data_IF_061891223694
#
_entry.id   IF_061891223694
#
_cell.length_a   1.000
_cell.length_b   1.000
_cell.length_c   1.000
_cell.angle_alpha   90.00
_cell.angle_beta   90.00
_cell.angle_gamma   90.00
#
_symmetry.space_group_name_H-M   'P 1'
#
loop_
_entity.id
_entity.type
_entity.pdbx_description
1 polymer ?
#
# COMPACT_ATOMS: atom_id res chain seq x y z
N UNK A 1 -20.59 7.11 41.01
CA UNK A 1 -19.18 6.69 41.05
C UNK A 1 -19.36 6.29 39.51
N UNK A 2 -18.84 8.48 39.01
CA UNK A 2 -18.78 8.36 37.49
C UNK A 2 -18.01 7.96 36.86
N UNK A 3 -18.25 7.12 35.87
CA UNK A 3 -17.18 6.17 34.66
C UNK A 3 -16.52 7.39 34.04
N UNK A 4 -15.05 7.97 34.21
CA UNK A 4 -14.56 8.84 33.68
C UNK A 4 -14.02 8.31 32.21
N UNK A 5 -14.73 8.38 31.43
CA UNK A 5 -13.94 8.10 29.78
C UNK A 5 -12.53 8.69 29.51
N UNK A 6 -11.83 8.20 30.07
CA UNK A 6 -10.34 8.54 30.11
C UNK A 6 -10.50 8.50 28.03
N UNK A 7 -10.58 9.44 27.11
CA UNK A 7 -10.50 9.52 25.79
C UNK A 7 -9.40 9.26 25.26
N UNK A 8 -8.05 8.65 26.22
CA UNK A 8 -6.59 8.59 25.75
C UNK A 8 -7.03 7.95 24.02
N UNK A 9 -6.57 8.95 23.36
CA UNK A 9 -5.89 8.82 21.55
C UNK A 9 -5.53 7.69 22.00
N UNK A 10 -6.12 6.50 21.70
CA UNK A 10 -4.97 4.89 21.33
C UNK A 10 -4.41 4.92 20.37
N UNK A 11 -3.09 4.92 20.38
CA UNK A 11 -2.14 5.19 18.98
C UNK A 11 -1.96 3.87 18.56
N UNK A 12 -2.36 2.62 18.02
CA UNK A 12 -1.86 1.60 17.37
C UNK A 12 -0.54 1.04 17.09
N UNK A 13 0.12 0.04 17.81
CA UNK A 13 1.38 -0.38 17.34
C UNK A 13 1.36 -0.77 16.16
N UNK A 14 2.79 -0.14 15.77
CA UNK A 14 3.28 -0.83 13.92
C UNK A 14 4.26 -1.27 13.85
N UNK A 15 3.99 -2.57 13.58
CA UNK A 15 5.09 -3.53 13.37
C UNK A 15 5.27 -3.96 11.78
N UNK A 16 6.38 -4.40 11.29
CA UNK A 16 6.91 -4.98 10.36
C UNK A 16 8.17 -6.10 10.94
N UNK A 17 8.48 -6.64 9.84
CA UNK A 17 9.64 -7.82 9.50
C UNK A 17 10.77 -6.87 9.13
N UNK A 18 11.95 -6.85 9.92
CA UNK A 18 13.77 -6.52 9.35
C UNK A 18 14.34 -7.91 9.18
N UNK A 19 14.92 -7.88 7.69
CA UNK A 19 15.37 -8.82 7.24
C UNK A 19 16.82 -8.52 7.10
N UNK A 20 17.77 -8.98 7.68
CA UNK A 20 19.09 -8.48 7.64
C UNK A 20 19.90 -9.78 6.82
N UNK A 21 21.42 -9.43 5.94
CA UNK A 21 21.99 -10.40 5.58
C UNK A 21 22.32 -11.72 6.97
N UNK A 22 22.11 -12.74 6.65
CA UNK A 22 22.79 -13.90 7.28
C UNK A 22 24.02 -13.26 8.42
N UNK A 23 24.87 -13.41 8.32
CA UNK A 23 25.79 -12.89 9.24
C UNK A 23 25.55 -11.94 10.42
N UNK A 24 24.86 -11.01 10.07
CA UNK A 24 24.35 -9.84 11.07
C UNK A 24 23.16 -10.23 11.59
N UNK A 25 22.23 -11.01 11.03
CA UNK A 25 21.29 -11.69 11.71
C UNK A 25 21.33 -12.90 12.55
N UNK A 26 22.43 -13.44 12.44
CA UNK A 26 23.30 -14.13 13.52
C UNK A 26 23.62 -13.47 14.64
N UNK A 27 24.56 -12.65 14.34
CA UNK A 27 25.29 -11.85 15.48
C UNK A 27 24.29 -11.16 16.03
N UNK A 28 23.41 -10.75 15.54
CA UNK A 28 22.26 -9.46 16.23
C UNK A 28 21.60 -10.30 16.82
N UNK A 29 21.18 -12.33 16.71
CA UNK A 29 20.44 -13.23 17.53
C UNK A 29 21.49 -13.06 18.58
N UNK A 30 22.39 -13.63 18.76
CA UNK A 30 22.99 -13.65 19.80
C UNK A 30 23.23 -12.78 20.84
N UNK A 31 23.22 -11.20 20.30
CA UNK A 31 23.30 -10.31 21.25
C UNK A 31 21.93 -9.93 21.78
N UNK A 32 21.01 -10.12 21.25
CA UNK A 32 19.39 -9.74 21.63
C UNK A 32 19.35 -11.26 22.85
N UNK A 33 19.41 -12.29 22.73
CA UNK A 33 19.58 -13.51 23.41
C UNK A 33 20.58 -13.22 24.70
N UNK A 34 21.71 -12.61 24.71
CA UNK A 34 23.01 -12.68 25.83
C UNK A 34 22.87 -11.23 26.40
N UNK A 35 23.08 -10.06 25.48
CA UNK A 35 23.21 -8.80 26.37
C UNK A 35 21.87 -7.73 25.80
N UNK A 36 21.11 -8.06 25.37
CA UNK A 36 19.44 -7.36 25.31
C UNK A 36 19.82 -5.66 24.96
N UNK A 37 20.23 -5.13 26.34
CA UNK A 37 20.57 -4.17 26.83
C UNK A 37 21.80 -3.08 25.63
N UNK A 38 22.46 -3.85 25.30
CA UNK A 38 23.37 -3.31 24.07
C UNK A 38 22.70 -3.46 22.58
N UNK A 39 21.47 -3.65 22.04
CA UNK A 39 21.02 -4.04 21.13
C UNK A 39 20.72 -2.39 20.71
N UNK A 40 19.64 -1.59 21.61
CA UNK A 40 19.63 -0.03 21.86
C UNK A 40 20.76 0.68 20.98
N UNK A 41 21.48 0.79 21.72
CA UNK A 41 22.93 1.33 21.39
C UNK A 41 23.72 0.89 19.80
N UNK A 42 23.78 -0.84 19.38
CA UNK A 42 24.10 -1.07 18.30
C UNK A 42 23.38 -1.08 17.41
N UNK A 43 21.89 -1.50 16.95
CA UNK A 43 21.16 -1.37 15.93
C UNK A 43 20.38 0.44 15.59
N UNK A 44 20.17 0.98 15.05
CA UNK A 44 19.73 2.21 14.24
C UNK A 44 19.01 1.44 12.99
N UNK A 45 17.98 2.27 13.20
CA UNK A 45 17.13 2.01 11.49
C UNK A 45 16.78 3.32 11.34
N UNK A 46 16.96 3.83 10.24
CA UNK A 46 16.50 5.10 9.93
C UNK A 46 15.86 4.54 8.35
N UNK A 47 14.36 5.22 8.63
CA UNK A 47 13.13 4.53 7.36
C UNK A 47 13.07 5.89 6.64
N UNK A 48 13.12 5.95 5.46
CA UNK A 48 12.44 6.97 4.31
C UNK A 48 10.92 6.56 3.54
N UNK A 49 9.52 6.94 4.09
CA UNK A 49 8.78 5.91 3.31
C UNK A 49 8.34 6.40 1.65
N UNK A 50 8.86 7.67 1.75
CA UNK A 50 8.62 7.91 0.17
C UNK A 50 9.62 7.33 -0.63
N UNK A 51 10.45 7.18 -0.47
CA UNK A 51 11.41 5.69 -1.44
C UNK A 51 11.43 4.35 -1.18
N UNK A 52 10.72 4.16 -0.01
CA UNK A 52 10.12 3.03 0.57
C UNK A 52 11.60 2.83 0.70
N UNK A 53 12.68 3.10 1.64
CA UNK A 53 14.01 3.15 1.29
C UNK A 53 14.29 2.37 2.90
N UNK A 54 15.77 2.52 3.64
CA UNK A 54 15.91 2.30 4.88
C UNK A 54 17.21 2.54 4.76
N UNK A 55 18.20 2.98 6.36
CA UNK A 55 19.64 2.24 6.15
C UNK A 55 19.06 1.77 7.81
N UNK A 56 20.18 0.22 7.63
CA UNK A 56 20.35 0.10 9.08
C UNK A 56 21.43 -0.06 9.64
N UNK A 57 21.74 0.40 10.59
CA UNK A 57 23.21 0.60 11.03
C UNK A 57 23.17 -0.29 12.16
N UNK A 58 24.57 -1.49 11.86
CA UNK A 58 24.92 -1.90 12.99
C UNK A 58 26.49 -1.99 13.32
N UNK A 59 25.70 -1.42 14.41
CA UNK A 59 27.49 -1.01 14.82
C UNK A 59 27.87 0.06 14.57
N UNK A 60 29.47 -0.32 13.22
CA UNK A 60 30.30 0.45 12.12
C UNK A 60 29.57 0.17 11.00
N UNK A 61 28.84 -0.93 11.20
CA UNK A 61 28.51 -1.49 9.56
C UNK A 61 27.28 -0.91 9.27
N UNK A 62 27.04 -0.27 7.97
CA UNK A 62 25.96 0.43 7.20
C UNK A 62 25.06 -1.10 6.27
N UNK A 63 23.95 -0.72 6.73
CA UNK A 63 23.49 -1.94 5.48
C UNK A 63 22.18 -1.14 5.07
N UNK A 64 21.82 -1.32 3.37
CA UNK A 64 20.80 -0.80 3.10
C UNK A 64 19.53 -1.55 2.81
N UNK A 65 18.59 -0.89 3.32
CA UNK A 65 17.08 -1.68 3.09
C UNK A 65 16.07 -1.18 2.17
N UNK A 66 15.31 -2.13 1.65
CA UNK A 66 14.44 -1.71 0.48
C UNK A 66 12.78 -2.39 1.50
N UNK A 67 11.96 -1.15 1.48
CA UNK A 67 10.62 -1.86 2.24
C UNK A 67 9.68 -2.19 1.44
N UNK A 68 9.28 -2.97 1.82
CA UNK A 68 8.19 -4.11 0.62
C UNK A 68 7.20 -5.21 0.61
N UNK A 69 5.91 -4.66 0.41
CA UNK A 69 4.77 -4.80 0.75
C UNK A 69 4.63 -6.87 0.58
N UNK A 70 4.45 -7.13 1.63
CA UNK A 70 4.04 -8.60 1.83
C UNK A 70 2.93 -9.20 1.26
N UNK A 71 2.73 -10.00 0.30
CA UNK A 71 1.70 -10.50 -0.24
C UNK A 71 0.55 -11.05 0.56
N UNK A 72 1.39 -11.86 1.77
CA UNK A 72 -0.41 -12.07 3.08
C UNK A 72 -0.26 -11.19 4.09
N UNK A 73 -1.10 -11.24 4.69
CA UNK A 73 -1.28 -10.51 6.31
C UNK A 73 -1.13 -11.27 7.46
N UNK A 74 0.44 -10.72 7.91
CA UNK A 74 0.64 -11.58 8.87
C UNK A 74 -0.24 -11.11 10.33
N UNK A 75 -0.21 -11.85 11.53
CA UNK A 75 -1.11 -11.01 12.87
C UNK A 75 0.08 -11.44 13.72
N UNK A 76 0.43 -10.35 14.17
CA UNK A 76 1.02 -10.97 15.90
C UNK A 76 0.85 -11.10 16.75
N UNK A 77 0.99 -12.34 17.60
CA UNK A 77 -0.02 -12.82 18.74
C UNK A 77 0.96 -12.91 20.18
N UNK A 78 0.77 -12.05 21.38
CA UNK A 78 1.02 -12.06 22.90
C UNK A 78 0.41 -13.62 23.45
N UNK A 79 0.62 -14.10 24.56
CA UNK A 79 0.26 -15.11 25.51
C UNK A 79 1.09 -14.71 26.49
N UNK A 80 0.75 -15.07 27.96
CA UNK A 80 1.53 -15.42 28.84
C UNK A 80 1.28 -16.83 29.80
N UNK A 81 0.28 -17.66 29.11
CA UNK A 81 -0.23 -18.87 29.55
C UNK A 81 0.34 -19.48 28.56
N UNK A 82 0.23 -20.10 27.00
CA UNK A 82 0.33 -20.63 26.01
C UNK A 82 -0.93 -21.04 25.48
N UNK A 83 -1.78 -20.37 26.05
CA UNK A 83 -3.57 -20.82 25.98
C UNK A 83 -4.12 -20.11 25.53
N UNK A 84 -3.94 -18.76 26.21
CA UNK A 84 -4.74 -17.51 25.58
C UNK A 84 -3.89 -16.82 24.59
N UNK A 85 -3.94 -16.56 23.28
CA UNK A 85 -3.68 -15.44 22.60
C UNK A 85 -4.34 -14.29 22.46
N UNK A 86 -3.38 -13.46 22.42
CA UNK A 86 -4.06 -11.93 22.19
C UNK A 86 -3.75 -11.09 20.68
N UNK A 87 -4.46 -11.07 20.08
CA UNK A 87 -3.91 -10.34 18.66
C UNK A 87 -2.69 -8.94 19.57
N UNK A 88 -1.48 -8.91 18.79
CA UNK A 88 -1.15 -7.45 19.17
C UNK A 88 -1.03 -6.23 17.86
N UNK A 89 -0.39 -6.93 16.71
CA UNK A 89 -0.70 -6.02 15.49
C UNK A 89 -1.09 -6.88 14.06
N UNK A 90 -1.48 -6.15 12.97
CA UNK A 90 -1.49 -6.75 11.38
C UNK A 90 0.00 -6.25 10.96
N UNK A 91 0.85 -7.32 10.33
CA UNK A 91 1.96 -7.19 9.93
C UNK A 91 1.72 -7.27 8.03
N UNK A 92 2.23 -6.01 7.29
CA UNK A 92 1.98 -6.54 6.10
C UNK A 92 3.53 -6.10 5.17
N UNK A 93 4.52 -5.57 5.80
CA UNK A 93 5.50 -4.98 5.45
C UNK A 93 6.88 -5.63 5.96
N UNK A 94 8.05 -6.07 4.62
CA UNK A 94 9.02 -6.07 5.48
C UNK A 94 10.57 -4.93 4.74
N UNK A 95 11.29 -5.01 5.56
CA UNK A 95 12.67 -4.26 5.15
C UNK A 95 13.52 -5.20 5.06
N UNK A 96 13.92 -5.45 3.83
CA UNK A 96 14.63 -6.61 3.01
C UNK A 96 16.11 -5.76 2.97
N UNK A 97 17.15 -6.36 3.86
CA UNK A 97 18.25 -5.29 3.92
C UNK A 97 19.39 -6.29 3.36
N UNK A 98 20.87 -5.18 2.89
CA UNK A 98 21.88 -5.74 1.82
C UNK A 98 22.94 -5.07 2.29
N UNK A 99 24.30 -5.63 2.12
CA UNK A 99 25.27 -4.56 1.76
C UNK A 99 25.15 -3.52 1.55
N UNK A 100 24.66 -3.59 -0.30
CA UNK A 100 24.96 -2.34 -1.11
C UNK A 100 23.69 -1.62 -1.28
N UNK A 101 23.84 -0.71 -2.05
CA UNK A 101 22.21 0.01 -2.19
C UNK A 101 22.05 -0.60 -3.45
N UNK A 102 20.54 -1.01 -3.37
CA UNK A 102 20.13 -1.70 -4.30
C UNK A 102 18.89 -0.79 -4.85
N UNK A 103 18.79 -0.76 -6.63
CA UNK A 103 17.62 0.05 -6.94
C UNK A 103 16.01 -0.32 -6.26
N UNK A 104 15.34 0.21 -5.65
CA UNK A 104 14.18 -0.72 -5.46
C UNK A 104 13.44 -0.58 -7.20
N UNK A 105 13.17 -1.65 -7.87
CA UNK A 105 12.36 -1.75 -8.96
C UNK A 105 11.29 -2.22 -8.44
N UNK A 106 10.79 -2.91 -7.36
CA UNK A 106 9.77 -3.01 -6.80
C UNK A 106 9.43 -3.19 -5.47
N UNK A 107 8.34 -2.58 -5.03
CA UNK A 107 7.84 -2.21 -4.08
C UNK A 107 6.77 -3.51 -3.32
N UNK A 108 6.24 -4.40 -4.25
CA UNK A 108 5.92 -5.83 -3.69
C UNK A 108 7.01 -7.03 -3.67
N UNK A 109 6.82 -7.85 -2.90
CA UNK A 109 7.59 -8.99 -2.44
C UNK A 109 6.42 -10.24 -2.61
N UNK A 110 6.95 -11.22 -3.56
CA UNK A 110 6.26 -12.39 -4.26
C UNK A 110 6.20 -13.33 -3.46
N UNK A 111 6.84 -13.47 -2.23
CA UNK A 111 6.68 -14.88 -1.47
C UNK A 111 5.93 -14.33 -0.33
N UNK A 112 5.43 -15.11 0.32
CA UNK A 112 4.93 -15.10 1.99
C UNK A 112 6.28 -15.40 2.69
N UNK A 113 6.53 -15.22 4.22
CA UNK A 113 7.43 -15.03 5.51
C UNK A 113 7.62 -17.07 5.14
N UNK A 114 5.96 -18.19 5.44
CA UNK A 114 6.97 -19.46 5.84
C UNK A 114 7.16 -20.07 4.43
N UNK A 115 8.22 -20.92 4.05
CA UNK A 115 8.17 -21.62 2.93
C UNK A 115 7.18 -22.00 2.26
N UNK A 116 6.19 -22.48 2.74
CA UNK A 116 4.85 -23.18 1.94
C UNK A 116 4.21 -22.42 1.08
N UNK A 117 4.78 -21.05 1.37
CA UNK A 117 3.99 -19.65 0.68
C UNK A 117 5.28 -18.51 -0.29
N UNK A 118 5.97 -19.86 -0.54
CA UNK A 118 6.90 -19.30 -1.75
C UNK A 118 6.47 -19.01 -2.91
N UNK A 119 6.30 -18.00 -3.49
CA UNK A 119 5.62 -17.72 -4.94
C UNK A 119 3.74 -17.38 -4.60
N UNK A 120 3.35 -17.01 -3.34
CA UNK A 120 2.26 -17.19 -3.00
C UNK A 120 1.08 -16.66 -4.24
N UNK A 121 1.90 -15.46 -4.88
CA UNK A 121 1.22 -14.64 -5.77
C UNK A 121 0.75 -14.92 -6.68
N UNK A 122 1.90 -15.82 -7.37
CA UNK A 122 1.91 -16.35 -8.88
C UNK A 122 0.84 -17.94 -8.41
N UNK A 123 1.45 -18.43 -7.69
CA UNK A 123 1.08 -20.35 -7.16
C UNK A 123 -0.27 -20.50 -6.45
N UNK A 124 -0.71 -19.39 -5.40
CA UNK A 124 -1.74 -19.66 -4.56
C UNK A 124 -2.92 -18.80 -4.42
N UNK A 125 -2.37 -17.60 -4.77
CA UNK A 125 -3.53 -16.64 -4.93
C UNK A 125 -4.50 -17.17 -5.86
N UNK A 126 -6.04 -17.16 -5.94
CA UNK A 126 -6.72 -17.44 -7.25
C UNK A 126 -7.07 -16.14 -7.89
N UNK A 127 -6.61 -15.69 -9.28
CA UNK A 127 -6.37 -14.57 -9.87
C UNK A 127 -8.02 -13.74 -9.58
N UNK A 128 -8.60 -12.56 -9.47
CA UNK A 128 -9.64 -12.00 -9.56
C UNK A 128 -9.61 -11.38 -11.32
N UNK A 129 -10.72 -11.71 -11.60
CA UNK A 129 -11.28 -11.02 -13.22
C UNK A 129 -10.86 -9.15 -13.02
N UNK A 130 -10.45 -8.90 -11.73
CA UNK A 130 -10.55 -7.20 -11.61
C UNK A 130 -8.81 -7.93 -11.30
N UNK A 131 -7.86 -6.82 -12.49
CA UNK A 131 -6.61 -6.23 -12.95
C UNK A 131 -5.79 -5.76 -11.98
N UNK A 132 -5.39 -6.19 -10.48
CA UNK A 132 -4.59 -5.49 -9.81
C UNK A 132 -3.72 -4.23 -10.54
N UNK A 133 -3.48 -4.44 -11.15
CA UNK A 133 -3.15 -3.02 -12.19
C UNK A 133 -3.80 -2.42 -12.48
N UNK A 134 -5.37 -2.53 -12.58
CA UNK A 134 -6.68 -1.51 -12.92
C UNK A 134 -7.23 -1.19 -11.34
N UNK A 135 -7.00 -2.29 -10.28
CA UNK A 135 -7.15 -1.67 -9.15
C UNK A 135 -6.43 -0.01 -8.73
N UNK A 136 -5.21 -0.13 -8.95
CA UNK A 136 -3.94 0.95 -8.93
C UNK A 136 -4.24 1.64 -9.43
N UNK A 137 -4.79 1.76 -10.86
CA UNK A 137 -5.10 2.87 -11.74
C UNK A 137 -5.96 3.31 -11.28
N UNK A 138 -7.51 2.64 -10.16
CA UNK A 138 -8.64 2.82 -9.86
C UNK A 138 -8.68 3.99 -9.38
N UNK A 139 -7.30 4.06 -7.96
CA UNK A 139 -7.36 5.18 -7.00
C UNK A 139 -6.65 6.03 -7.35
N UNK A 140 -5.70 6.26 -8.80
CA UNK A 140 -5.18 6.97 -9.16
C UNK A 140 -6.15 7.80 -10.08
N UNK A 141 -7.11 7.28 -10.78
CA UNK A 141 -8.14 7.50 -11.85
C UNK A 141 -9.20 8.68 -10.67
N UNK A 142 -9.28 8.14 -9.91
CA UNK A 142 -10.17 8.46 -8.85
C UNK A 142 -9.64 10.07 -8.42
N UNK A 143 -8.61 10.10 -7.84
CA UNK A 143 -7.90 11.30 -7.86
C UNK A 143 -8.12 12.27 -8.62
N UNK A 144 -8.00 11.91 -9.70
CA UNK A 144 -8.04 12.54 -10.73
C UNK A 144 -9.11 13.14 -11.20
N UNK A 145 -10.17 12.31 -11.42
CA UNK A 145 -11.26 12.19 -11.67
C UNK A 145 -11.65 13.75 -10.68
N UNK A 146 -11.58 13.04 -8.92
CA UNK A 146 -11.98 14.60 -7.99
C UNK A 146 -11.34 15.85 -7.80
N UNK A 147 -10.25 15.96 -8.72
CA UNK A 147 -9.56 17.29 -9.25
C UNK A 147 -10.18 17.99 -10.53
N UNK A 148 -10.68 16.86 -11.42
CA UNK A 148 -11.24 17.60 -12.83
C UNK A 148 -12.81 18.28 -11.80
N UNK A 149 -13.53 17.37 -11.23
CA UNK A 149 -14.41 17.65 -11.29
C UNK A 149 -14.85 19.42 -9.81
N UNK A 150 -13.86 19.05 -8.78
CA UNK A 150 -13.34 19.96 -8.11
C UNK A 150 -13.27 21.28 -9.37
N UNK A 151 -12.19 21.45 -9.88
CA UNK A 151 -12.13 22.26 -11.00
C UNK A 151 -12.93 23.05 -11.72
N UNK A 152 -14.06 21.77 -12.25
CA UNK A 152 -15.39 22.39 -12.78
C UNK A 152 -16.04 22.85 -12.10
N UNK A 153 -16.51 22.69 -10.33
CA UNK A 153 -17.51 23.04 -9.79
C UNK A 153 -16.47 24.75 -9.23
N UNK A 154 -15.31 25.49 -9.31
CA UNK A 154 -14.44 26.33 -9.24
C UNK A 154 -14.34 27.01 -10.67
N UNK A 155 -14.98 26.63 -11.85
CA UNK A 155 -15.48 27.09 -12.72
C UNK A 155 -16.55 28.03 -13.15
N UNK A 156 -16.69 29.21 -14.33
CA UNK A 156 -18.02 29.82 -14.36
C UNK A 156 -18.63 28.97 -15.05
N UNK A 157 -18.10 27.88 -16.27
CA UNK A 157 -18.64 27.04 -17.12
C UNK A 157 -17.88 25.83 -17.38
N UNK A 158 -17.93 24.94 -17.31
CA UNK A 158 -17.69 23.40 -17.94
C UNK A 158 -18.38 22.86 -19.19
N UNK A 159 -17.65 22.23 -20.20
CA UNK A 159 -18.12 21.54 -21.20
C UNK A 159 -16.89 20.54 -21.47
N UNK A 160 -17.68 19.28 -21.61
CA UNK A 160 -16.77 18.30 -22.42
C UNK A 160 -17.03 17.38 -23.63
N UNK A 161 -16.18 17.41 -24.27
CA UNK A 161 -16.35 16.00 -25.50
C UNK A 161 -15.44 15.14 -25.29
N UNK A 162 -16.17 14.45 -26.31
CA UNK A 162 -15.26 12.86 -26.19
C UNK A 162 -14.56 12.86 -27.97
N UNK A 163 -13.79 12.80 -28.03
CA UNK A 163 -12.78 12.52 -29.23
C UNK A 163 -11.81 11.12 -28.97
N UNK A 164 -12.40 10.58 -30.48
CA UNK A 164 -11.79 9.16 -31.19
C UNK A 164 -10.53 9.44 -31.54
N UNK A 165 -9.30 8.74 -31.50
CA UNK A 165 -8.06 9.39 -31.94
C UNK A 165 -7.95 8.60 -33.64
N UNK A 166 -9.05 7.60 -33.97
CA UNK A 166 -8.85 6.98 -35.12
C UNK A 166 -10.24 7.55 -35.83
N UNK A 167 -10.18 8.59 -36.73
CA UNK A 167 -11.30 9.14 -37.07
C UNK A 167 -12.20 8.38 -38.20
N UNK A 168 -13.01 7.71 -37.65
CA UNK A 168 -13.60 7.43 -38.55
C UNK A 168 -15.07 8.02 -38.04
N UNK A 169 -15.80 8.57 -38.83
CA UNK A 169 -16.79 9.75 -38.56
C UNK A 169 -18.50 8.33 -38.51
N UNK A 170 -18.14 7.15 -38.56
CA UNK A 170 -19.74 6.73 -38.56
C UNK A 170 -19.88 5.85 -37.19
N UNK A 171 -19.44 6.02 -36.33
CA UNK A 171 -19.86 5.32 -34.75
C UNK A 171 -20.52 6.18 -33.83
N UNK A 172 -20.50 7.13 -34.41
CA UNK A 172 -21.55 8.28 -33.17
C UNK A 172 -22.77 7.61 -32.57
N UNK A 173 -23.88 7.12 -33.73
CA UNK A 173 -25.07 6.48 -34.03
C UNK A 173 -24.97 4.74 -32.68
N UNK A 174 -23.60 4.23 -33.54
CA UNK A 174 -23.81 3.21 -32.57
C UNK A 174 -22.82 2.98 -31.29
N UNK A 175 -22.67 4.28 -30.83
CA UNK A 175 -21.95 4.71 -29.12
C UNK A 175 -23.17 5.16 -28.28
N UNK A 176 -23.70 6.13 -29.45
CA UNK A 176 -24.95 6.75 -28.67
C UNK A 176 -25.97 5.73 -27.85
N UNK A 177 -26.00 4.42 -28.62
CA UNK A 177 -26.99 3.98 -27.73
C UNK A 177 -26.79 3.01 -27.12
N UNK A 178 -25.32 3.11 -27.05
CA UNK A 178 -24.43 2.08 -26.24
C UNK A 178 -24.26 3.12 -24.82
N UNK A 179 -24.28 3.92 -24.94
CA UNK A 179 -23.92 5.45 -23.93
C UNK A 179 -25.34 5.49 -22.96
N UNK A 180 -26.61 5.49 -24.10
CA UNK A 180 -28.18 5.57 -23.25
C UNK A 180 -28.29 4.53 -22.78
N UNK A 181 -27.71 3.46 -22.94
CA UNK A 181 -28.08 2.08 -22.22
C UNK A 181 -26.87 2.00 -20.65
N UNK A 182 -25.83 2.64 -20.90
CA UNK A 182 -25.12 2.72 -19.65
C UNK A 182 -25.23 3.68 -18.33
N UNK A 183 -25.03 4.97 -19.32
CA UNK A 183 -25.50 6.51 -18.74
C UNK A 183 -27.08 6.53 -18.41
N UNK A 184 -27.81 5.95 -19.13
CA UNK A 184 -29.30 6.41 -18.94
C UNK A 184 -29.15 7.61 -19.90
N UNK A 185 -30.81 8.41 -20.31
CA UNK A 185 -30.75 9.38 -21.18
C UNK A 185 -30.23 10.79 -20.55
N UNK A 186 -29.17 11.42 -20.67
CA UNK A 186 -28.48 12.00 -20.42
C UNK A 186 -29.30 13.25 -20.47
N UNK A 187 -30.27 13.98 -19.14
CA UNK A 187 -30.85 15.32 -19.69
C UNK A 187 -30.03 16.55 -19.45
N UNK A 188 -29.36 16.75 -20.65
CA UNK A 188 -29.52 17.96 -20.90
C UNK A 188 -29.98 19.05 -21.26
N UNK A 189 -30.48 19.47 -20.19
CA UNK A 189 -31.78 20.74 -19.93
C UNK A 189 -31.27 21.59 -18.81
N UNK A 190 -30.72 22.73 -19.25
CA UNK A 190 -30.76 24.01 -18.49
C UNK A 190 -31.19 24.99 -19.80
N UNK A 191 -31.92 24.96 -20.46
CA UNK A 191 -33.00 25.99 -21.17
C UNK A 191 -33.01 26.93 -20.39
N UNK A 192 -31.71 28.33 -20.49
CA UNK A 192 -32.57 29.58 -19.98
C UNK A 192 -33.77 29.73 -20.99
N UNK A 193 -34.79 29.91 -20.43
CA UNK A 193 -35.67 30.79 -21.16
C UNK A 193 -35.78 32.15 -19.75
N UNK A 194 -35.52 32.82 -20.94
CA UNK A 194 -35.92 34.22 -21.58
C UNK A 194 -36.34 35.22 -20.02
N UNK A 195 -35.45 36.45 -19.83
CA UNK A 195 -35.85 37.58 -19.62
C UNK A 195 -34.95 38.55 -20.65
#
# INVERSE_FOLDING_TARGET
>A
MEFEYYNEKTELEQQFILRLPMVEAQKLRYIMDTKPEKVKKLLKLDLNLNDNSGIVKFGKLKMYGSLKKLPTIIESYKTHDKVTICKTADINQILICDYGIKENKKVEYLHGISPPLKNVKKRRFRKTMINTDHAIEVENIERELYYLLRTDLEAVSSKYKITYENGYEDKENYLSNKEANLFGNISSEMSEEEG
#
